data_IF_306721337453
#
_entry.id   IF_306721337453
#
_cell.length_a   1.000
_cell.length_b   1.000
_cell.length_c   1.000
_cell.angle_alpha   90.00
_cell.angle_beta   90.00
_cell.angle_gamma   90.00
#
_symmetry.space_group_name_H-M   'P 1'
#
loop_
_entity.id
_entity.type
_entity.pdbx_description
1 polymer ?
#
# COMPACT_ATOMS: atom_id res chain seq x y z
N UNK A 1 9.16 -9.73 -45.36
CA UNK A 1 9.72 -11.15 -45.68
C UNK A 1 10.45 -11.32 -44.16
N UNK A 2 10.47 -11.54 -42.98
CA UNK A 2 10.21 -13.13 -42.91
C UNK A 2 9.04 -13.16 -41.70
N UNK A 3 7.84 -13.95 -42.06
CA UNK A 3 6.66 -14.17 -40.91
C UNK A 3 7.25 -14.79 -39.68
N UNK A 4 7.58 -14.90 -38.76
CA UNK A 4 7.07 -15.37 -37.76
C UNK A 4 5.56 -15.94 -36.86
N UNK A 5 4.97 -16.79 -37.15
CA UNK A 5 3.95 -17.09 -36.55
C UNK A 5 4.30 -17.61 -34.69
N UNK A 6 4.38 -16.98 -33.74
CA UNK A 6 3.70 -17.35 -33.00
C UNK A 6 2.11 -17.50 -32.09
N UNK A 7 1.55 -18.67 -32.30
CA UNK A 7 0.09 -19.05 -31.57
C UNK A 7 -0.01 -19.27 -30.42
N UNK A 8 -0.12 -18.21 -29.61
CA UNK A 8 -0.60 -17.50 -28.15
C UNK A 8 -2.06 -17.54 -28.22
N UNK A 9 -2.71 -18.64 -27.64
CA UNK A 9 -3.97 -18.83 -27.39
C UNK A 9 -4.35 -17.19 -26.48
N UNK A 10 -5.17 -16.46 -27.30
CA UNK A 10 -5.84 -15.13 -26.38
C UNK A 10 -6.40 -15.38 -25.43
N UNK A 11 -6.10 -15.21 -24.21
CA UNK A 11 -7.10 -14.94 -23.18
C UNK A 11 -6.93 -13.50 -23.05
N UNK A 12 -8.42 -12.48 -23.49
CA UNK A 12 -8.31 -11.54 -23.07
C UNK A 12 -7.75 -10.47 -21.80
N UNK A 13 -6.25 -10.10 -22.12
CA UNK A 13 -6.05 -9.47 -20.70
C UNK A 13 -6.89 -8.16 -20.65
N UNK A 14 -7.50 -8.42 -20.22
CA UNK A 14 -7.89 -7.00 -19.60
C UNK A 14 -7.32 -6.47 -18.16
N UNK A 15 -6.69 -5.22 -18.90
CA UNK A 15 -5.68 -4.53 -18.11
C UNK A 15 -7.05 -3.07 -17.04
N UNK A 16 -7.85 -3.87 -16.29
CA UNK A 16 -8.35 -2.73 -15.89
C UNK A 16 -7.24 -1.65 -14.84
N UNK A 17 -7.11 -0.50 -15.56
CA UNK A 17 -7.10 0.71 -14.36
C UNK A 17 -7.87 1.15 -13.58
N UNK A 18 -8.37 0.04 -12.34
CA UNK A 18 -9.24 0.77 -11.42
C UNK A 18 -7.91 1.19 -10.62
N UNK A 19 -9.02 2.05 -9.82
CA UNK A 19 -8.66 2.46 -8.37
C UNK A 19 -8.55 1.37 -7.54
N UNK A 20 -6.85 0.89 -7.52
CA UNK A 20 -6.38 -0.27 -6.32
C UNK A 20 -5.68 0.25 -4.61
N UNK A 21 -6.48 0.06 -4.10
CA UNK A 21 -6.28 0.16 -2.31
C UNK A 21 -5.64 -1.44 -2.83
N UNK A 22 -4.08 -1.61 -2.87
CA UNK A 22 -3.82 -3.07 -2.88
C UNK A 22 -4.29 -3.72 -1.57
N UNK A 23 -5.42 -4.68 -1.51
CA UNK A 23 -6.34 -5.13 -1.10
C UNK A 23 -4.94 -6.54 -0.18
N UNK A 24 -4.66 -6.65 0.94
CA UNK A 24 -3.62 -7.83 1.68
C UNK A 24 -3.95 -8.83 0.56
N UNK A 25 -5.22 -9.50 -0.24
CA UNK A 25 -5.23 -10.67 -0.73
C UNK A 25 -4.24 -10.37 -2.01
N UNK A 26 -4.30 -9.04 -2.28
CA UNK A 26 -3.46 -8.87 -3.88
C UNK A 26 -2.21 -8.80 -3.75
N UNK A 27 -1.47 -8.18 -2.46
CA UNK A 27 -0.26 -8.50 -1.90
C UNK A 27 -0.32 -9.83 -2.01
N UNK A 28 -0.47 -10.52 -1.04
CA UNK A 28 -0.09 -12.15 -0.55
C UNK A 28 -0.19 -12.71 -2.28
N UNK A 29 -0.90 -12.35 -3.04
CA UNK A 29 -0.79 -13.11 -4.41
C UNK A 29 0.07 -12.59 -5.25
N UNK A 30 0.66 -11.46 -5.01
CA UNK A 30 1.89 -10.94 -6.03
C UNK A 30 2.47 -11.44 -5.19
N UNK A 31 3.16 -11.55 -3.83
CA UNK A 31 4.30 -12.24 -3.05
C UNK A 31 4.59 -13.64 -3.45
N UNK A 32 3.43 -14.50 -3.87
CA UNK A 32 3.27 -16.03 -4.66
C UNK A 32 2.83 -15.78 -5.88
N UNK A 33 3.81 -15.09 -6.24
CA UNK A 33 4.12 -15.36 -7.99
C UNK A 33 5.85 -14.57 -8.21
N UNK A 34 6.29 -14.52 -9.45
CA UNK A 34 7.49 -14.17 -9.61
C UNK A 34 7.90 -12.56 -9.59
N UNK A 35 6.38 -12.12 -9.08
CA UNK A 35 7.29 -10.36 -8.84
C UNK A 35 7.61 -9.72 -9.93
N UNK A 36 7.46 -10.03 -11.14
CA UNK A 36 7.70 -9.33 -12.26
C UNK A 36 7.62 -8.00 -12.04
N UNK A 37 8.52 -6.47 -12.39
CA UNK A 37 8.51 -5.53 -12.42
C UNK A 37 8.93 -4.65 -13.73
N UNK A 38 8.27 -3.83 -13.96
CA UNK A 38 8.38 -3.05 -15.42
C UNK A 38 10.07 -2.26 -14.85
N UNK A 39 10.75 -2.14 -15.47
CA UNK A 39 12.03 -1.48 -15.47
C UNK A 39 12.64 -0.56 -16.61
N UNK A 40 12.88 0.82 -16.24
CA UNK A 40 13.45 1.37 -17.67
C UNK A 40 15.13 1.25 -17.34
N UNK A 41 15.49 1.51 -18.58
CA UNK A 41 16.96 1.74 -18.82
C UNK A 41 16.98 2.85 -18.68
N UNK A 42 18.34 3.45 -17.67
CA UNK A 42 18.98 4.99 -17.37
C UNK A 42 19.49 4.95 -18.43
N UNK A 43 19.70 6.17 -18.98
CA UNK A 43 19.74 6.75 -20.08
C UNK A 43 21.53 7.32 -19.59
N UNK A 44 22.19 7.06 -18.89
CA UNK A 44 23.34 6.88 -18.64
C UNK A 44 24.14 5.80 -18.76
N UNK A 45 23.59 4.98 -17.75
CA UNK A 45 24.33 3.66 -17.86
C UNK A 45 23.21 2.47 -18.21
N UNK A 46 22.59 2.65 -19.06
CA UNK A 46 21.75 1.38 -19.64
C UNK A 46 21.08 0.25 -18.59
N UNK A 47 21.48 0.39 -17.46
CA UNK A 47 21.05 -0.63 -16.21
C UNK A 47 19.53 -0.58 -16.16
N UNK A 48 18.45 -1.79 -16.30
CA UNK A 48 17.54 -1.31 -15.85
C UNK A 48 16.72 -1.61 -14.63
N UNK A 49 16.12 -0.21 -14.22
CA UNK A 49 15.39 -0.30 -12.85
C UNK A 49 14.31 0.30 -13.17
N UNK A 50 13.43 -0.30 -11.86
CA UNK A 50 12.16 0.22 -11.66
C UNK A 50 12.03 1.56 -11.16
N UNK A 51 11.53 2.70 -11.47
CA UNK A 51 11.16 3.97 -11.21
C UNK A 51 10.58 4.01 -9.95
N UNK A 52 10.77 4.76 -9.07
CA UNK A 52 10.66 5.15 -7.83
C UNK A 52 10.78 6.20 -7.41
N UNK A 53 9.39 6.63 -6.66
CA UNK A 53 8.60 8.19 -6.41
C UNK A 53 9.83 7.98 -4.98
N UNK A 54 9.75 7.55 -3.93
CA UNK A 54 10.82 7.62 -2.92
C UNK A 54 12.18 7.32 -2.94
N UNK A 55 13.00 7.63 -2.44
CA UNK A 55 14.71 8.06 -2.58
C UNK A 55 14.94 7.60 -4.11
N UNK A 56 13.89 7.75 -5.47
CA UNK A 56 14.36 8.09 -6.68
C UNK A 56 13.96 9.50 -7.02
N UNK A 57 12.77 9.87 -7.53
CA UNK A 57 12.65 11.08 -7.46
C UNK A 57 13.18 12.30 -7.04
N UNK A 58 13.90 13.42 -7.68
CA UNK A 58 14.67 14.02 -7.42
C UNK A 58 13.47 15.45 -7.69
N UNK A 59 12.91 16.38 -6.63
CA UNK A 59 12.64 17.13 -7.16
C UNK A 59 12.60 18.54 -6.38
N UNK A 60 12.14 19.79 -6.99
CA UNK A 60 12.64 21.09 -6.96
C UNK A 60 10.90 21.48 -6.29
N UNK A 61 10.53 22.49 -5.61
CA UNK A 61 9.01 22.55 -5.18
C UNK A 61 9.31 23.87 -4.60
N UNK A 62 8.02 24.94 -4.46
CA UNK A 62 7.65 26.55 -3.83
C UNK A 62 6.24 25.93 -3.43
N UNK A 63 6.05 26.87 -2.43
CA UNK A 63 4.18 27.40 -2.16
C UNK A 63 4.24 28.48 -2.56
N UNK A 64 3.27 28.72 -3.69
CA UNK A 64 2.89 30.05 -4.44
C UNK A 64 2.32 31.09 -2.97
N UNK A 65 2.01 31.95 -3.25
CA UNK A 65 1.50 32.85 -2.31
C UNK A 65 -0.30 33.04 -2.39
N UNK A 66 -0.96 32.08 -2.96
CA UNK A 66 -1.92 31.13 -3.53
C UNK A 66 -2.39 30.11 -2.29
N UNK A 67 -1.02 29.65 -1.94
CA UNK A 67 -1.11 28.27 -1.21
C UNK A 67 -1.00 27.07 -2.08
N UNK A 68 -0.99 27.19 -3.52
CA UNK A 68 -0.61 26.11 -4.26
C UNK A 68 0.67 25.73 -4.04
N UNK A 69 0.93 24.24 -4.13
CA UNK A 69 2.21 23.67 -4.23
C UNK A 69 2.45 23.93 -5.78
N UNK A 70 4.24 24.15 -6.26
CA UNK A 70 4.36 24.23 -7.79
C UNK A 70 5.54 23.32 -7.58
N UNK A 71 5.62 22.32 -8.50
CA UNK A 71 7.05 21.76 -8.63
C UNK A 71 7.80 22.26 -10.33
N UNK A 72 8.81 22.62 -10.09
CA UNK A 72 9.45 23.30 -10.87
C UNK A 72 10.10 22.39 -12.07
N UNK A 73 10.70 21.16 -11.53
CA UNK A 73 11.52 20.19 -11.73
C UNK A 73 11.38 18.83 -11.17
N UNK A 74 11.84 18.07 -11.89
CA UNK A 74 11.69 16.65 -10.89
C UNK A 74 12.19 15.56 -12.60
N UNK A 75 13.54 15.10 -11.51
CA UNK A 75 14.06 14.03 -12.27
C UNK A 75 14.22 12.57 -11.46
N UNK A 76 14.84 11.71 -11.90
CA UNK A 76 15.25 10.30 -11.03
C UNK A 76 16.52 10.36 -11.12
N UNK A 77 16.67 9.78 -10.19
CA UNK A 77 18.31 9.15 -9.95
C UNK A 77 18.40 7.51 -9.92
N UNK A 78 19.25 7.38 -11.00
CA UNK A 78 19.36 5.81 -11.36
C UNK A 78 20.21 5.38 -9.70
N UNK A 79 19.52 4.37 -9.59
CA UNK A 79 19.79 3.51 -8.14
C UNK A 79 21.85 2.97 -8.85
N UNK A 80 22.16 2.83 -9.78
CA UNK A 80 23.29 2.26 -9.72
C UNK A 80 24.48 3.55 -10.21
N UNK A 81 24.16 4.53 -11.12
CA UNK A 81 24.79 5.68 -11.33
C UNK A 81 24.98 6.17 -10.29
N UNK A 82 23.88 6.95 -9.91
CA UNK A 82 23.59 7.91 -9.04
C UNK A 82 23.33 8.90 -9.85
N UNK A 83 23.18 9.24 -11.17
CA UNK A 83 23.08 10.63 -12.29
C UNK A 83 21.51 10.63 -12.46
N UNK A 84 21.37 12.06 -12.22
CA UNK A 84 19.96 12.38 -12.56
C UNK A 84 19.94 12.35 -14.20
N UNK A 85 18.84 11.73 -14.24
CA UNK A 85 17.58 12.01 -15.26
C UNK A 85 16.53 12.56 -15.92
N UNK A 86 16.27 13.36 -17.25
CA UNK A 86 15.14 13.38 -16.82
C UNK A 86 13.82 12.95 -17.07
N UNK A 87 12.89 13.28 -17.01
CA UNK A 87 11.65 12.16 -17.35
C UNK A 87 11.19 11.84 -19.24
N UNK A 88 11.93 12.55 -20.05
CA UNK A 88 12.03 12.17 -21.47
C UNK A 88 12.97 11.02 -21.71
N UNK A 89 14.03 11.19 -20.88
CA UNK A 89 15.54 10.36 -21.10
C UNK A 89 14.85 9.27 -20.80
N UNK A 90 14.54 9.11 -19.89
CA UNK A 90 13.69 7.64 -18.69
C UNK A 90 12.85 6.96 -20.00
N UNK A 91 11.38 7.82 -20.19
CA UNK A 91 10.70 7.03 -21.10
C UNK A 91 10.95 6.47 -22.17
N UNK A 92 12.09 6.99 -22.75
CA UNK A 92 12.75 6.77 -24.21
C UNK A 92 13.07 5.50 -24.39
N UNK A 93 13.91 5.04 -23.38
CA UNK A 93 14.12 4.06 -23.27
C UNK A 93 13.14 2.70 -23.29
N UNK A 94 13.13 1.72 -23.96
CA UNK A 94 12.96 0.56 -24.07
C UNK A 94 12.84 -0.45 -22.83
N UNK A 95 11.32 -0.17 -21.72
CA UNK A 95 11.61 -0.91 -20.79
C UNK A 95 11.32 -2.43 -20.97
N UNK A 96 11.39 -3.08 -20.11
CA UNK A 96 11.60 -4.55 -19.89
C UNK A 96 10.78 -4.71 -18.32
N UNK A 97 10.11 -5.85 -18.35
CA UNK A 97 9.71 -6.84 -17.71
C UNK A 97 10.66 -7.54 -16.48
N UNK A 98 11.03 -7.45 -15.56
CA UNK A 98 12.41 -7.94 -14.63
C UNK A 98 11.61 -9.06 -13.33
N UNK A 99 11.71 -9.91 -13.38
CA UNK A 99 11.75 -10.79 -12.20
C UNK A 99 12.12 -11.12 -11.41
N UNK A 100 11.54 -10.70 -9.79
CA UNK A 100 12.43 -10.81 -9.08
C UNK A 100 12.31 -11.96 -7.72
N UNK A 101 11.89 -12.99 -8.10
CA UNK A 101 11.67 -14.11 -7.42
C UNK A 101 11.28 -15.43 -9.00
N UNK A 102 11.78 -16.39 -8.69
CA UNK A 102 11.31 -17.87 -9.71
C UNK A 102 10.25 -18.21 -8.95
N UNK A 103 9.17 -18.92 -9.69
CA UNK A 103 7.71 -19.42 -9.23
C UNK A 103 7.23 -20.08 -10.11
N UNK A 104 6.65 -21.18 -10.12
CA UNK A 104 6.65 -22.16 -11.29
C UNK A 104 4.78 -22.01 -12.03
N UNK A 105 4.33 -21.33 -11.56
CA UNK A 105 2.78 -21.27 -11.80
C UNK A 105 2.10 -19.78 -12.14
N UNK A 106 2.44 -18.74 -11.47
CA UNK A 106 2.22 -17.61 -11.21
C UNK A 106 3.26 -16.23 -11.66
N UNK A 107 2.32 -15.74 -12.40
CA UNK A 107 3.13 -14.09 -12.99
C UNK A 107 2.37 -12.68 -12.61
N UNK A 108 2.89 -12.48 -11.84
CA UNK A 108 2.90 -11.16 -11.12
C UNK A 108 3.09 -9.91 -11.27
N UNK A 109 2.66 -8.99 -11.48
CA UNK A 109 3.18 -7.56 -12.55
C UNK A 109 2.86 -6.31 -11.72
N UNK A 110 3.83 -5.72 -11.85
CA UNK A 110 3.96 -4.36 -10.92
C UNK A 110 4.63 -3.26 -11.79
N UNK A 111 4.14 -2.17 -11.87
CA UNK A 111 3.91 -0.78 -12.66
C UNK A 111 4.05 -0.29 -11.76
N UNK A 112 4.35 1.15 -11.57
CA UNK A 112 3.48 2.54 -11.19
C UNK A 112 3.48 4.07 -12.22
N UNK A 113 3.01 4.47 -11.82
CA UNK A 113 2.59 6.04 -12.85
C UNK A 113 3.82 6.80 -13.39
N UNK A 114 4.82 6.39 -12.67
CA UNK A 114 5.96 7.46 -13.37
C UNK A 114 6.41 6.85 -14.37
N UNK A 115 6.39 5.55 -14.50
CA UNK A 115 6.63 4.97 -15.64
C UNK A 115 5.81 5.10 -16.73
N UNK A 116 4.66 5.76 -16.89
CA UNK A 116 3.59 6.01 -17.58
C UNK A 116 3.83 7.09 -18.86
N UNK A 117 3.85 7.01 -19.59
CA UNK A 117 3.70 7.76 -21.55
C UNK A 117 2.73 8.89 -21.05
N UNK A 118 1.76 8.64 -20.35
CA UNK A 118 0.73 9.72 -19.96
C UNK A 118 0.93 10.16 -18.51
N UNK A 119 2.04 10.12 -17.38
CA UNK A 119 1.70 11.06 -16.52
C UNK A 119 3.02 11.63 -16.51
N UNK A 120 2.58 13.05 -15.94
CA UNK A 120 4.07 13.91 -15.79
C UNK A 120 4.88 13.86 -13.81
N UNK A 121 5.67 13.62 -14.13
CA UNK A 121 6.75 13.61 -13.09
C UNK A 121 6.49 14.65 -11.69
N UNK A 122 6.39 15.67 -12.60
CA UNK A 122 6.25 16.95 -11.16
C UNK A 122 4.57 17.05 -11.16
N UNK A 123 4.02 16.28 -11.60
CA UNK A 123 2.45 16.13 -11.38
C UNK A 123 1.81 15.18 -10.48
N UNK A 124 3.23 14.28 -10.56
CA UNK A 124 2.89 12.96 -9.38
C UNK A 124 3.89 13.58 -8.24
N UNK A 125 4.55 14.61 -8.14
CA UNK A 125 5.35 15.09 -7.08
C UNK A 125 4.50 16.18 -6.49
N UNK A 126 3.58 16.59 -6.92
CA UNK A 126 2.87 17.84 -6.64
C UNK A 126 1.42 16.92 -5.87
N UNK A 127 0.96 16.15 -6.58
CA UNK A 127 0.11 15.11 -5.74
C UNK A 127 0.25 14.58 -4.46
N UNK A 128 1.50 13.84 -4.06
CA UNK A 128 2.15 13.61 -3.22
C UNK A 128 2.03 14.34 -2.17
N UNK A 129 3.15 15.57 -2.24
CA UNK A 129 2.60 16.71 -1.60
C UNK A 129 1.31 17.48 -0.77
N UNK A 130 0.35 17.27 -1.99
CA UNK A 130 -1.24 17.80 -1.59
C UNK A 130 -1.46 16.72 -1.01
N UNK A 131 -1.23 15.05 -1.08
CA UNK A 131 -1.82 13.83 -0.26
C UNK A 131 -1.11 14.47 1.33
N UNK A 132 0.54 14.81 1.01
CA UNK A 132 0.90 14.27 2.84
C UNK A 132 0.34 15.77 3.85
N UNK A 133 -0.27 17.04 3.03
CA UNK A 133 -0.50 17.76 3.36
C UNK A 133 -2.01 17.35 3.98
N UNK A 134 -3.14 17.10 3.11
CA UNK A 134 -4.39 16.77 3.37
C UNK A 134 -4.59 15.36 4.73
N UNK A 135 -3.65 14.78 4.60
CA UNK A 135 -3.16 13.75 6.06
C UNK A 135 -3.16 12.32 5.39
N UNK A 136 -3.43 11.50 6.68
CA UNK A 136 -2.92 10.20 6.16
C UNK A 136 -3.74 9.29 5.06
N UNK A 137 -4.82 9.66 5.29
CA UNK A 137 -5.92 8.37 4.18
C UNK A 137 -5.85 8.89 2.59
N UNK A 138 -5.39 10.05 2.76
CA UNK A 138 -5.13 11.09 0.92
C UNK A 138 -3.85 10.37 0.61
N UNK A 139 -2.50 10.14 1.79
CA UNK A 139 -1.43 9.54 1.71
C UNK A 139 -1.38 8.57 1.38
N UNK A 140 -2.12 7.36 2.04
CA UNK A 140 -2.24 6.12 1.47
C UNK A 140 -3.04 5.77 0.27
N UNK A 141 -4.50 6.51 -0.02
CA UNK A 141 -4.58 6.47 -1.27
C UNK A 141 -3.73 6.46 -2.47
N UNK A 142 -2.94 8.13 -2.01
CA UNK A 142 -1.80 8.52 -3.35
C UNK A 142 -0.64 7.13 -3.87
N UNK A 143 -0.23 6.22 -2.52
CA UNK A 143 0.95 5.06 -2.55
C UNK A 143 -0.08 3.51 -3.11
N UNK A 144 -1.10 3.75 -3.10
CA UNK A 144 -1.65 2.67 -3.76
C UNK A 144 -1.93 2.67 -4.61
N UNK A 145 -2.24 3.80 -5.17
CA UNK A 145 -2.93 4.13 -6.54
C UNK A 145 -1.94 4.64 -7.10
N UNK A 146 -1.09 5.68 -6.92
CA UNK A 146 -0.34 6.51 -8.05
C UNK A 146 1.12 5.24 -7.99
N UNK A 147 1.38 4.97 -6.96
CA UNK A 147 2.62 4.30 -6.85
C UNK A 147 2.59 1.85 -7.02
N UNK A 148 1.38 2.08 -6.96
CA UNK A 148 1.11 0.52 -6.67
C UNK A 148 1.74 0.07 -5.68
N UNK A 149 1.90 0.60 -4.29
CA UNK A 149 2.79 0.31 -3.37
C UNK A 149 1.38 -0.19 -1.97
N UNK A 150 2.08 -1.18 -1.03
CA UNK A 150 1.32 -1.57 -0.29
C UNK A 150 1.25 -0.49 0.56
N UNK A 151 0.32 0.42 1.42
CA UNK A 151 0.72 0.59 2.47
C UNK A 151 1.18 0.57 4.27
N UNK A 152 2.07 0.02 4.74
CA UNK A 152 1.92 -0.61 5.75
C UNK A 152 1.08 0.59 6.87
N UNK A 153 0.19 0.50 7.98
CA UNK A 153 -0.59 0.97 8.52
C UNK A 153 0.51 0.74 9.83
N UNK A 154 1.38 2.11 10.03
CA UNK A 154 2.38 2.11 11.44
C UNK A 154 0.94 1.66 12.67
N UNK A 155 0.02 0.61 13.00
CA UNK A 155 -0.63 0.52 13.74
C UNK A 155 0.99 0.94 15.03
N UNK A 156 1.02 1.64 16.14
CA UNK A 156 1.47 1.75 17.44
C UNK A 156 0.33 0.45 17.98
N UNK A 157 0.27 -0.53 18.03
CA UNK A 157 -0.10 -1.68 18.36
C UNK A 157 -0.04 -1.43 19.72
N UNK A 158 -1.22 -0.93 20.42
CA UNK A 158 -0.96 -0.92 22.05
C UNK A 158 0.24 -2.05 22.67
N UNK A 159 1.40 -1.82 23.16
CA UNK A 159 2.27 -2.99 23.86
C UNK A 159 1.74 -3.73 24.67
N UNK A 160 1.36 -5.11 25.02
CA UNK A 160 0.92 -5.86 25.49
C UNK A 160 0.78 -5.92 27.01
N UNK A 161 2.21 -5.17 27.17
CA UNK A 161 2.27 -5.00 28.67
C UNK A 161 1.82 -3.27 29.29
N UNK A 162 1.30 -2.41 28.41
CA UNK A 162 0.28 -1.08 28.42
C UNK A 162 -1.22 -2.09 28.05
N UNK A 163 -1.53 -2.56 27.60
CA UNK A 163 -3.11 -3.42 27.89
C UNK A 163 -3.22 -3.99 29.26
N UNK A 164 -2.01 -4.63 29.54
CA UNK A 164 -1.88 -5.32 31.07
C UNK A 164 -1.98 -4.38 31.94
N UNK A 165 -1.21 -2.94 31.92
CA UNK A 165 -1.26 -1.83 32.98
C UNK A 165 -2.64 -1.62 32.99
N UNK A 166 -3.89 -1.62 32.19
CA UNK A 166 -5.27 -1.08 31.89
C UNK A 166 -5.89 -2.18 32.56
N UNK A 167 -6.12 -3.34 32.90
CA UNK A 167 -5.82 -4.17 33.14
C UNK A 167 -6.90 -3.58 34.51
N UNK A 168 -8.36 -4.02 34.47
CA UNK A 168 -9.11 -3.34 35.46
C UNK A 168 -9.69 -5.07 36.38
N UNK A 169 -9.49 -4.96 38.04
CA UNK A 169 -10.17 -6.04 39.04
C UNK A 169 -11.76 -6.59 38.14
N UNK A 170 -11.97 -7.37 37.39
CA UNK A 170 -13.14 -8.18 37.46
C UNK A 170 -14.06 -8.39 38.63
N UNK A 171 -15.30 -8.11 38.94
CA UNK A 171 -16.10 -8.33 39.87
C UNK A 171 -16.49 -9.57 40.00
N UNK A 172 -16.94 -10.31 41.41
CA UNK A 172 -17.26 -11.54 41.98
C UNK A 172 -17.90 -12.31 40.61
N UNK A 173 -17.56 -13.64 40.23
CA UNK A 173 -19.13 -14.05 39.15
C UNK A 173 -18.98 -15.31 40.14
N UNK A 174 -20.91 -15.78 39.66
CA UNK A 174 -21.30 -16.66 40.91
C UNK A 174 -20.57 -17.99 40.06
N UNK A 175 -20.60 -18.91 41.35
CA UNK A 175 -19.68 -20.38 41.24
C UNK A 175 -20.53 -21.21 40.11
N UNK A 176 -21.79 -20.74 39.85
CA UNK A 176 -22.85 -21.39 38.84
C UNK A 176 -22.01 -21.24 37.39
N UNK A 177 -21.56 -20.24 37.08
CA UNK A 177 -20.91 -20.31 35.95
C UNK A 177 -20.09 -20.86 35.56
N UNK A 178 -20.10 -21.21 34.38
CA UNK A 178 -18.97 -22.57 33.81
C UNK A 178 -18.43 -21.63 32.14
N UNK A 179 -18.60 -21.11 31.72
CA UNK A 179 -18.37 -19.95 30.84
C UNK A 179 -18.80 -18.47 30.76
N UNK A 180 -17.89 -17.61 30.58
CA UNK A 180 -17.87 -15.95 30.46
C UNK A 180 -17.60 -16.30 29.10
N UNK A 181 -18.46 -15.28 28.63
CA UNK A 181 -18.49 -14.77 26.55
C UNK A 181 -18.68 -12.90 27.14
N UNK A 182 -17.63 -12.55 27.09
CA UNK A 182 -17.67 -10.96 26.55
C UNK A 182 -17.88 -10.53 25.09
N UNK A 183 -19.06 -9.48 24.43
CA UNK A 183 -18.79 -9.02 23.18
C UNK A 183 -18.79 -7.60 23.51
N UNK A 184 -17.42 -6.81 22.95
CA UNK A 184 -17.75 -5.90 22.76
C UNK A 184 -17.63 -5.10 21.44
N UNK A 185 -18.23 -4.08 21.62
CA UNK A 185 -18.69 -2.93 20.03
C UNK A 185 -17.98 -1.69 20.53
N UNK A 186 -17.03 -1.21 19.18
CA UNK A 186 -16.21 -0.33 19.23
C UNK A 186 -17.13 0.76 18.77
N UNK A 187 -17.04 2.13 19.38
CA UNK A 187 -17.97 3.55 19.05
C UNK A 187 -16.56 4.22 18.85
N UNK A 188 -16.98 5.59 18.18
CA UNK A 188 -16.13 6.66 18.16
C UNK A 188 -15.29 7.44 19.63
N UNK A 189 -16.45 7.00 20.75
CA UNK A 189 -15.51 7.78 21.87
C UNK A 189 -15.90 6.86 22.92
N UNK A 190 -15.93 5.63 22.48
CA UNK A 190 -15.81 4.78 23.96
C UNK A 190 -16.44 3.07 23.06
N UNK A 191 -16.07 2.05 23.68
CA UNK A 191 -15.95 0.51 23.87
C UNK A 191 -17.59 0.63 24.36
N UNK A 192 -18.73 -0.35 24.24
CA UNK A 192 -19.50 -1.02 24.40
C UNK A 192 -19.16 -2.38 25.43
N UNK A 193 -19.48 -2.59 26.33
CA UNK A 193 -19.18 -3.91 26.71
C UNK A 193 -20.08 -4.87 27.35
N UNK A 194 -20.47 -6.17 27.06
CA UNK A 194 -21.77 -7.04 27.26
C UNK A 194 -20.89 -7.90 27.99
N UNK A 195 -21.21 -8.00 29.31
CA UNK A 195 -20.63 -9.86 29.60
C UNK A 195 -21.75 -10.53 30.00
N UNK A 196 -21.57 -12.14 28.97
CA UNK A 196 -22.77 -13.04 29.93
C UNK A 196 -21.88 -14.11 30.48
N UNK A 197 -22.39 -14.65 31.43
CA UNK A 197 -22.02 -16.13 32.77
C UNK A 197 -23.10 -17.11 32.26
N UNK A 198 -22.51 -17.98 31.96
CA UNK A 198 -23.24 -19.74 31.21
C UNK A 198 -23.13 -20.38 32.17
N UNK A 199 -24.65 -20.94 33.10
CA UNK A 199 -23.98 -21.97 33.52
C UNK A 199 -24.20 -23.73 33.06
N UNK A 200 -25.40 -24.48 33.50
CA UNK A 200 -25.41 -25.82 32.50
C UNK A 200 -26.87 -25.36 31.90
N UNK A 201 -26.66 -25.13 30.54
CA UNK A 201 -27.98 -24.85 29.74
C UNK A 201 -28.62 -23.35 29.81
N UNK A 202 -28.14 -22.63 30.58
CA UNK A 202 -28.84 -20.96 30.62
C UNK A 202 -27.88 -19.87 31.33
N UNK A 203 -28.38 -18.70 30.21
CA UNK A 203 -27.76 -17.84 31.22
C UNK A 203 -27.53 -17.33 32.66
N UNK A 204 -27.05 -17.56 33.41
CA UNK A 204 -26.97 -16.92 34.89
C UNK A 204 -27.03 -15.83 35.32
N UNK A 205 -25.84 -15.10 34.42
CA UNK A 205 -24.84 -13.97 34.73
C UNK A 205 -25.36 -12.93 33.66
N UNK A 206 -25.61 -11.89 33.54
CA UNK A 206 -25.19 -10.47 32.82
C UNK A 206 -24.86 -9.11 33.55
N UNK A 207 -23.61 -8.70 32.70
CA UNK A 207 -23.42 -7.27 32.91
C UNK A 207 -22.84 -6.25 31.74
N UNK A 208 -23.55 -5.57 31.55
CA UNK A 208 -23.22 -4.31 30.70
C UNK A 208 -22.37 -3.01 31.20
N UNK A 209 -21.16 -2.92 30.94
CA UNK A 209 -20.40 -1.37 31.30
C UNK A 209 -20.02 -0.73 29.77
N UNK A 210 -19.60 0.66 30.12
CA UNK A 210 -19.40 1.73 29.41
C UNK A 210 -18.33 2.28 29.56
N UNK A 211 -17.07 1.46 28.79
CA UNK A 211 -15.70 2.64 29.26
C UNK A 211 -15.11 3.30 27.95
#
# INVERSE_FOLDING_TARGET
MTIFHSRLRGRRRSVTSGVICLSQRQLISYEDSIMEQWCLPCPHCNELQALRLKDGIVYEHYVSESGEIVVTEAEHRCVYCGVLGTEKEWKHGEGAWIARKEHTSRRGFHINQLSSPWSDWREVAKAFFVAKREGIDKLKFFINTVLGEPWETKQKGVKEKTLAARREPYFEVPAEVKVITAAIDKKDDRFEIEVKGWGAGAMVFYNRTWK
#
